data_IF_799955632276
#
_entry.id   IF_799955632276
#
_cell.length_a   1.000
_cell.length_b   1.000
_cell.length_c   1.000
_cell.angle_alpha   90.00
_cell.angle_beta   90.00
_cell.angle_gamma   90.00
#
_symmetry.space_group_name_H-M   'P 1'
#
loop_
_entity.id
_entity.type
_entity.pdbx_description
1 polymer ?
#
# COMPACT_ATOMS: atom_id res chain seq x y z
N UNK A 1 -11.76 -57.05 -4.38
CA UNK A 1 -13.12 -57.04 -4.53
C UNK A 1 -13.20 -56.30 -3.92
N UNK A 2 -14.32 -55.46 -4.22
CA UNK A 2 -14.79 -54.29 -3.53
C UNK A 2 -15.37 -52.84 -3.96
N UNK A 3 -16.35 -53.70 -4.71
CA UNK A 3 -16.71 -53.04 -5.55
C UNK A 3 -17.91 -51.70 -4.97
N UNK A 4 -17.88 -50.33 -4.91
CA UNK A 4 -18.56 -49.50 -4.81
C UNK A 4 -18.74 -48.35 -5.58
N UNK A 5 -19.99 -48.50 -6.84
CA UNK A 5 -20.06 -47.72 -7.43
C UNK A 5 -20.47 -46.15 -7.27
N UNK A 6 -20.82 -45.02 -8.67
CA UNK A 6 -21.17 -44.07 -8.40
C UNK A 6 -22.27 -43.40 -7.53
N UNK A 7 -22.32 -42.46 -6.85
CA UNK A 7 -23.88 -42.13 -5.97
C UNK A 7 -24.10 -41.34 -7.33
N UNK A 8 -25.57 -41.90 -7.62
CA UNK A 8 -26.35 -40.49 -8.79
C UNK A 8 -26.42 -39.60 -7.93
N UNK A 9 -26.20 -38.33 -7.93
CA UNK A 9 -27.31 -37.24 -8.21
C UNK A 9 -28.52 -36.92 -8.29
N UNK A 10 -29.47 -37.21 -7.66
CA UNK A 10 -30.92 -36.83 -8.80
C UNK A 10 -31.16 -35.82 -8.77
N UNK A 11 -31.40 -35.33 -10.04
CA UNK A 11 -31.96 -33.85 -10.55
C UNK A 11 -33.02 -33.57 -10.08
N UNK A 12 -33.05 -32.10 -9.49
CA UNK A 12 -33.83 -31.56 -8.72
C UNK A 12 -34.77 -31.23 -9.65
N UNK A 13 -36.03 -31.59 -9.84
CA UNK A 13 -37.15 -31.48 -10.75
C UNK A 13 -37.01 -29.66 -11.02
N UNK A 14 -37.67 -29.41 -12.20
CA UNK A 14 -37.91 -28.18 -12.64
C UNK A 14 -39.08 -27.13 -11.89
N UNK A 15 -39.76 -27.86 -11.51
CA UNK A 15 -41.34 -27.61 -10.67
C UNK A 15 -40.63 -26.94 -9.21
N UNK A 16 -39.82 -27.63 -8.73
CA UNK A 16 -39.44 -27.19 -7.46
C UNK A 16 -38.44 -26.03 -7.73
N UNK A 17 -37.27 -25.87 -8.58
CA UNK A 17 -36.76 -24.74 -8.75
C UNK A 17 -37.91 -23.36 -8.79
N UNK A 18 -38.62 -23.72 -9.47
CA UNK A 18 -39.69 -22.81 -9.78
C UNK A 18 -40.07 -22.02 -8.11
N UNK A 19 -41.06 -23.00 -7.46
CA UNK A 19 -41.27 -22.49 -6.27
C UNK A 19 -40.40 -21.94 -5.52
N UNK A 20 -39.24 -21.95 -5.23
CA UNK A 20 -37.85 -21.45 -4.73
C UNK A 20 -37.94 -19.91 -4.97
N UNK A 21 -37.81 -20.12 -6.46
CA UNK A 21 -37.57 -18.09 -7.19
C UNK A 21 -38.46 -17.25 -6.58
N UNK A 22 -40.04 -17.68 -6.59
CA UNK A 22 -41.19 -17.37 -6.29
C UNK A 22 -41.23 -16.85 -5.05
N UNK A 23 -40.61 -17.20 -4.18
CA UNK A 23 -40.53 -17.09 -3.04
C UNK A 23 -39.53 -15.78 -2.44
N UNK A 24 -38.64 -15.75 -3.02
CA UNK A 24 -37.69 -14.37 -2.23
C UNK A 24 -37.82 -12.89 -3.36
N UNK A 25 -38.70 -13.23 -4.31
CA UNK A 25 -39.27 -11.55 -4.67
C UNK A 25 -40.09 -11.09 -4.59
N UNK A 26 -40.44 -10.40 -3.67
CA UNK A 26 -41.76 -9.58 -3.24
C UNK A 26 -41.05 -8.20 -3.29
N UNK A 27 -40.97 -7.16 -4.26
CA UNK A 27 -40.31 -6.26 -4.35
C UNK A 27 -40.79 -5.20 -2.71
N UNK A 28 -39.99 -4.85 -2.23
CA UNK A 28 -40.49 -3.98 -0.83
C UNK A 28 -40.61 -2.94 -1.43
N UNK A 29 -41.98 -2.21 -1.36
CA UNK A 29 -42.60 -0.96 -2.11
C UNK A 29 -41.70 0.28 -1.05
N UNK A 30 -41.14 0.97 -1.76
CA UNK A 30 -40.58 2.36 -1.45
C UNK A 30 -41.48 2.65 -0.04
N UNK A 31 -42.72 3.03 -0.07
CA UNK A 31 -43.38 3.25 0.88
C UNK A 31 -43.60 2.32 2.29
N UNK A 32 -43.38 0.97 2.07
CA UNK A 32 -43.35 0.21 3.43
C UNK A 32 -41.81 0.05 3.80
N UNK A 33 -40.78 0.50 3.34
CA UNK A 33 -39.75 0.40 3.51
C UNK A 33 -39.58 1.76 4.53
N UNK A 34 -40.18 3.25 4.46
CA UNK A 34 -40.47 4.28 5.01
C UNK A 34 -41.08 4.07 6.21
N UNK A 35 -42.05 3.80 5.96
CA UNK A 35 -43.17 3.25 7.10
C UNK A 35 -42.37 2.15 8.42
N UNK A 36 -41.50 1.22 7.49
CA UNK A 36 -40.89 0.36 8.33
C UNK A 36 -39.62 1.39 9.06
N UNK A 37 -39.02 1.95 8.52
CA UNK A 37 -38.07 3.11 8.81
C UNK A 37 -38.65 4.12 10.12
N UNK A 38 -39.93 4.37 9.60
CA UNK A 38 -40.42 5.52 10.95
C UNK A 38 -41.12 4.66 12.36
N UNK A 39 -40.89 3.65 11.87
CA UNK A 39 -41.65 2.50 13.30
C UNK A 39 -40.76 2.19 13.93
N UNK A 40 -39.11 1.81 13.91
CA UNK A 40 -37.76 1.48 14.24
C UNK A 40 -37.31 2.99 14.73
N UNK A 41 -37.71 4.07 15.09
CA UNK A 41 -37.43 5.47 15.69
C UNK A 41 -38.38 5.67 16.76
N UNK A 42 -39.24 5.03 16.95
CA UNK A 42 -40.47 5.59 18.30
C UNK A 42 -40.06 4.84 19.25
N UNK A 43 -38.84 3.87 19.36
CA UNK A 43 -38.77 2.74 20.59
C UNK A 43 -37.55 3.09 21.28
N UNK A 44 -37.37 4.21 21.64
CA UNK A 44 -36.41 5.09 22.40
C UNK A 44 -36.86 6.13 23.36
N UNK A 45 -36.69 5.64 24.44
CA UNK A 45 -37.50 6.64 25.40
C UNK A 45 -36.32 7.55 26.00
N UNK A 46 -36.06 8.95 25.36
CA UNK A 46 -35.18 10.23 25.96
C UNK A 46 -35.86 10.64 27.51
N UNK A 47 -35.02 10.06 28.33
CA UNK A 47 -35.19 10.90 29.85
C UNK A 47 -34.38 12.22 29.92
N UNK A 48 -34.87 13.36 29.48
CA UNK A 48 -34.57 14.80 29.76
C UNK A 48 -34.80 15.13 31.21
N UNK A 49 -33.55 14.56 31.70
CA UNK A 49 -33.92 15.71 33.28
C UNK A 49 -33.00 17.03 32.95
N UNK A 50 -34.23 17.93 33.19
CA UNK A 50 -33.67 19.31 33.12
C UNK A 50 -33.46 19.70 34.79
N UNK A 51 -31.98 20.19 34.99
CA UNK A 51 -31.91 20.68 36.38
C UNK A 51 -30.92 21.75 36.11
N UNK A 52 -31.54 22.96 36.03
CA UNK A 52 -30.35 24.35 36.06
C UNK A 52 -29.24 24.39 37.17
N UNK A 53 -28.53 25.16 37.38
CA UNK A 53 -28.08 25.93 37.90
C UNK A 53 -26.32 26.52 37.17
N UNK A 54 -26.09 28.10 37.45
CA UNK A 54 -25.23 28.71 37.77
C UNK A 54 -23.77 28.58 37.21
N UNK A 55 -23.10 28.89 36.13
CA UNK A 55 -21.73 29.19 36.11
C UNK A 55 -21.45 29.82 36.86
N UNK A 56 -20.21 29.71 37.77
CA UNK A 56 -18.99 30.29 37.79
C UNK A 56 -17.75 29.82 36.80
N UNK A 57 -17.06 30.52 36.43
CA UNK A 57 -15.10 30.65 36.46
C UNK A 57 -14.55 29.74 35.46
N UNK A 58 -14.09 30.38 34.49
CA UNK A 58 -12.80 29.37 34.27
C UNK A 58 -11.77 29.98 35.05
N UNK A 59 -11.39 27.83 35.14
CA UNK A 59 -10.41 27.35 35.58
C UNK A 59 -9.35 26.74 34.31
N UNK A 60 -8.13 27.36 34.04
CA UNK A 60 -7.33 26.98 33.58
C UNK A 60 -7.12 25.34 33.61
N UNK A 61 -7.29 24.97 32.62
CA UNK A 61 -7.12 23.40 32.60
C UNK A 61 -5.42 23.28 32.30
N UNK A 62 -4.55 22.98 33.52
CA UNK A 62 -3.78 23.15 32.84
C UNK A 62 -3.15 21.68 32.65
N UNK A 63 -2.11 21.44 31.44
CA UNK A 63 -1.50 20.46 31.64
C UNK A 63 -2.02 18.95 31.10
N UNK A 64 -2.60 19.14 29.40
CA UNK A 64 -2.59 17.74 28.90
C UNK A 64 -1.13 17.58 28.51
N UNK A 65 -0.55 16.52 29.31
CA UNK A 65 0.51 15.97 29.25
C UNK A 65 0.37 15.09 27.85
N UNK A 66 1.43 15.95 27.02
CA UNK A 66 2.03 15.53 25.09
C UNK A 66 1.65 14.38 25.53
N UNK A 67 1.33 13.26 25.06
CA UNK A 67 1.95 11.77 24.73
C UNK A 67 2.85 12.31 24.10
N UNK A 68 3.85 11.34 25.01
CA UNK A 68 5.13 10.88 24.05
C UNK A 68 4.29 10.78 22.05
N UNK A 69 4.99 11.59 21.12
CA UNK A 69 5.23 11.05 20.07
C UNK A 69 5.52 9.65 19.59
N UNK A 70 4.65 8.56 20.17
CA UNK A 70 5.86 7.04 19.66
C UNK A 70 6.25 7.28 17.88
N UNK A 71 7.57 7.78 18.15
CA UNK A 71 8.02 7.54 16.74
C UNK A 71 7.73 6.44 16.17
N UNK A 72 7.44 6.47 15.04
CA UNK A 72 7.79 5.19 14.09
C UNK A 72 8.87 4.94 14.04
N UNK A 73 9.30 3.20 14.10
CA UNK A 73 10.51 2.80 13.92
C UNK A 73 10.92 2.81 12.42
N UNK A 74 12.38 3.47 12.50
CA UNK A 74 13.49 3.35 11.41
C UNK A 74 13.98 2.31 11.19
N UNK A 75 14.58 2.35 9.92
CA UNK A 75 15.62 1.54 9.11
C UNK A 75 16.55 2.43 8.03
N UNK A 76 17.40 1.94 7.78
CA UNK A 76 18.31 2.64 6.53
C UNK A 76 18.68 1.81 5.46
N UNK A 77 17.91 2.34 4.37
CA UNK A 77 18.45 2.39 3.07
C UNK A 77 19.74 2.79 2.41
N UNK A 78 20.82 1.84 2.02
CA UNK A 78 22.08 2.59 1.87
C UNK A 78 22.50 3.85 2.99
N UNK A 79 22.71 5.26 2.52
CA UNK A 79 23.00 6.17 3.51
C UNK A 79 21.55 6.91 4.44
N UNK A 80 21.07 6.45 3.82
CA UNK A 80 19.13 7.30 4.20
C UNK A 80 18.71 6.44 5.28
N UNK A 81 18.17 6.85 6.10
CA UNK A 81 17.32 6.71 7.05
C UNK A 81 15.77 7.14 6.86
N UNK A 82 14.23 5.96 6.97
CA UNK A 82 13.50 6.20 6.34
C UNK A 82 12.87 5.26 7.51
N UNK A 83 11.21 6.14 7.67
CA UNK A 83 10.25 5.43 8.60
C UNK A 83 9.86 4.04 8.00
N UNK A 84 9.74 2.70 8.50
CA UNK A 84 9.67 1.48 8.32
C UNK A 84 7.95 1.26 7.33
N UNK A 85 7.04 2.79 8.23
CA UNK A 85 6.14 2.67 7.39
C UNK A 85 6.13 3.94 6.11
N UNK A 86 6.41 3.84 4.80
CA UNK A 86 6.16 4.86 3.96
C UNK A 86 4.95 4.95 3.26
N UNK A 87 4.73 6.02 2.89
CA UNK A 87 3.55 6.79 1.96
C UNK A 87 3.95 6.46 0.68
N UNK A 88 2.90 5.81 -0.22
CA UNK A 88 2.68 5.84 -1.27
C UNK A 88 1.92 6.96 -1.99
N UNK A 89 2.77 7.56 -3.02
CA UNK A 89 2.12 8.38 -3.89
C UNK A 89 0.64 8.34 -5.07
N UNK A 90 0.28 6.77 -5.40
CA UNK A 90 -0.64 6.69 -6.16
C UNK A 90 -2.06 7.97 -6.38
N UNK A 91 -2.11 7.43 -5.42
CA UNK A 91 -3.95 7.99 -4.56
C UNK A 91 -3.53 9.76 -4.76
N UNK A 92 -2.25 10.31 -4.60
CA UNK A 92 -2.21 11.88 -5.04
C UNK A 92 -1.93 11.98 -6.24
N UNK A 93 -1.37 11.58 -6.68
CA UNK A 93 -1.09 11.37 -8.24
C UNK A 93 -2.87 11.04 -8.86
N UNK A 94 -3.32 10.66 -8.25
CA UNK A 94 -4.74 9.98 -8.92
C UNK A 94 -4.72 8.67 -9.81
N UNK A 95 -3.34 8.09 -9.44
CA UNK A 95 -3.58 6.69 -10.17
C UNK A 95 -4.04 5.84 -9.48
N UNK A 96 -5.42 5.52 -9.11
CA UNK A 96 -5.64 4.49 -8.99
C UNK A 96 -5.76 2.70 -9.13
N UNK A 97 -5.39 1.86 -8.40
CA UNK A 97 -5.87 0.38 -8.69
C UNK A 97 -7.13 0.16 -8.31
N UNK A 98 -8.11 0.47 -9.47
CA UNK A 98 -9.40 0.49 -9.10
C UNK A 98 -10.30 -0.59 -9.77
N UNK A 99 -9.55 -1.58 -10.24
CA UNK A 99 -10.56 -2.72 -11.46
C UNK A 99 -10.72 -1.98 -12.36
N UNK A 100 -11.89 -2.79 -12.88
CA UNK A 100 -13.53 -1.95 -13.77
C UNK A 100 -13.65 -0.63 -13.22
N UNK A 101 -13.67 0.14 -12.19
CA UNK A 101 -14.15 1.31 -11.48
C UNK A 101 -13.19 2.41 -11.68
N UNK A 102 -13.56 2.39 -13.49
CA UNK A 102 -12.56 3.67 -13.92
C UNK A 102 -13.02 5.27 -12.96
N UNK A 103 -14.10 5.37 -12.88
CA UNK A 103 -14.70 7.03 -12.20
C UNK A 103 -13.33 6.82 -10.87
N UNK A 104 -13.06 6.00 -10.14
CA UNK A 104 -12.21 6.36 -8.93
C UNK A 104 -10.85 7.06 -9.04
N UNK A 105 -10.31 7.13 -10.51
CA UNK A 105 -8.90 7.90 -10.54
C UNK A 105 -9.92 9.59 -10.73
N UNK A 106 -11.06 9.57 -11.15
CA UNK A 106 -11.64 11.08 -11.13
C UNK A 106 -12.69 11.45 -9.84
N UNK A 107 -11.90 10.78 -8.96
CA UNK A 107 -12.83 10.77 -7.80
C UNK A 107 -11.47 10.95 -6.54
N UNK A 108 -10.47 10.58 -6.70
CA UNK A 108 -9.24 11.23 -6.04
C UNK A 108 -8.53 12.02 -6.70
N UNK A 109 -8.08 12.41 -7.95
CA UNK A 109 -7.97 13.82 -8.54
C UNK A 109 -8.73 14.93 -8.12
N UNK A 110 -10.22 15.04 -7.97
CA UNK A 110 -11.42 15.97 -7.67
C UNK A 110 -10.97 15.75 -5.87
N UNK A 111 -10.55 14.59 -4.56
CA UNK A 111 -10.29 14.54 -3.59
C UNK A 111 -9.04 15.08 -3.55
N UNK A 112 -8.03 15.13 -3.94
CA UNK A 112 -6.24 15.00 -3.86
C UNK A 112 -6.49 16.48 -4.22
N UNK A 113 -6.98 17.85 -3.98
CA UNK A 113 -6.55 18.99 -4.06
C UNK A 113 -5.30 19.23 -3.27
N UNK A 114 -4.23 20.25 -4.71
CA UNK A 114 -2.83 20.87 -3.62
C UNK A 114 -2.95 20.86 -2.21
N UNK A 115 -3.95 21.54 -1.91
CA UNK A 115 -4.00 21.74 -0.26
C UNK A 115 -4.37 20.44 0.21
N UNK A 116 -5.21 19.67 0.21
CA UNK A 116 -5.04 18.30 0.40
C UNK A 116 -3.98 17.43 0.45
N UNK A 117 -3.08 17.94 -0.89
CA UNK A 117 -2.17 16.78 -0.79
C UNK A 117 -1.13 17.59 0.07
N UNK A 118 -1.53 18.59 0.55
CA UNK A 118 0.05 19.16 1.06
C UNK A 118 -0.23 18.96 2.71
N UNK A 119 -2.08 18.89 3.63
CA UNK A 119 -2.16 18.59 4.38
C UNK A 119 -1.79 17.04 5.24
N UNK A 120 -2.10 16.00 3.44
CA UNK A 120 -1.23 14.67 3.68
C UNK A 120 -0.14 14.63 3.92
N UNK A 121 0.62 15.40 2.94
CA UNK A 121 2.02 15.20 3.38
C UNK A 121 2.88 15.92 5.19
N UNK A 122 1.73 16.72 5.73
CA UNK A 122 1.74 17.33 7.13
C UNK A 122 1.53 15.94 7.99
N UNK A 123 0.46 15.78 7.76
CA UNK A 123 -0.56 14.54 9.02
C UNK A 123 0.77 13.50 8.50
N UNK A 124 1.33 13.41 7.51
CA UNK A 124 2.30 12.11 7.57
C UNK A 124 3.55 12.35 8.26
N UNK A 125 3.75 13.14 7.90
CA UNK A 125 5.30 13.69 9.38
C UNK A 125 4.56 13.93 10.43
N UNK A 126 3.74 14.29 11.02
CA UNK A 126 3.33 14.60 12.16
C UNK A 126 3.11 12.90 13.09
N UNK A 127 2.70 12.24 12.01
CA UNK A 127 2.33 10.88 12.96
C UNK A 127 3.52 10.17 12.54
N UNK A 128 5.26 10.55 12.02
CA UNK A 128 6.41 9.87 11.86
C UNK A 128 6.53 9.25 10.73
N UNK A 129 5.64 9.61 9.31
CA UNK A 129 6.13 9.20 8.52
C UNK A 129 7.23 9.88 7.81
N UNK A 130 7.58 9.10 6.97
CA UNK A 130 9.27 10.51 7.20
C UNK A 130 9.90 10.45 5.15
N UNK A 131 8.70 9.57 4.53
CA UNK A 131 8.91 9.07 2.88
C UNK A 131 7.70 9.28 2.31
N UNK A 132 8.00 9.72 1.27
CA UNK A 132 6.88 9.45 0.32
C UNK A 132 7.53 8.82 -1.16
N UNK A 133 6.66 7.91 -1.56
CA UNK A 133 7.20 6.95 -3.07
C UNK A 133 6.02 7.25 -3.77
N UNK A 134 6.91 8.37 -5.22
CA UNK A 134 6.34 9.05 -5.95
C UNK A 134 6.95 8.74 -7.48
N UNK A 135 6.22 8.55 -8.51
CA UNK A 135 6.06 9.02 -9.97
C UNK A 135 7.31 10.17 -10.04
N UNK A 136 8.67 10.44 -10.99
CA UNK A 136 8.83 11.47 -11.61
C UNK A 136 7.81 12.17 -12.49
N UNK A 137 6.99 12.83 -12.01
CA UNK A 137 6.43 14.01 -12.96
C UNK A 137 6.57 15.51 -13.04
N UNK A 138 6.50 15.79 -14.34
CA UNK A 138 6.56 17.39 -14.35
C UNK A 138 5.62 17.99 -13.33
N UNK A 139 4.84 17.97 -12.45
CA UNK A 139 3.77 17.92 -11.54
C UNK A 139 3.97 18.01 -10.09
N UNK A 140 5.81 17.66 -9.85
CA UNK A 140 5.83 17.08 -8.64
C UNK A 140 5.80 18.11 -7.19
N UNK A 141 5.18 19.23 -7.56
CA UNK A 141 5.15 20.87 -7.15
C UNK A 141 4.40 20.43 -6.11
N UNK A 142 3.68 19.82 -5.02
CA UNK A 142 2.95 19.49 -4.34
C UNK A 142 4.04 19.22 -3.07
N UNK A 143 5.65 18.13 -3.85
CA UNK A 143 6.35 17.66 -2.61
C UNK A 143 7.00 19.22 -2.50
N UNK A 144 7.59 20.15 -3.54
CA UNK A 144 8.15 20.91 -3.48
C UNK A 144 7.90 22.35 -2.83
N UNK A 145 6.51 22.08 -3.25
CA UNK A 145 5.35 23.21 -2.10
C UNK A 145 5.58 23.15 -0.62
N UNK A 146 5.85 21.38 -0.11
CA UNK A 146 5.40 21.25 1.36
C UNK A 146 6.65 21.50 2.08
N UNK A 147 8.16 21.18 0.76
CA UNK A 147 9.38 21.35 1.03
C UNK A 147 9.73 23.18 1.74
N UNK A 148 9.12 24.01 0.61
CA UNK A 148 9.20 25.33 1.11
C UNK A 148 8.24 26.24 2.33
N UNK A 149 7.32 25.26 2.65
CA UNK A 149 6.22 25.47 3.84
C UNK A 149 7.03 24.80 5.25
N UNK A 150 8.71 24.04 5.28
CA UNK A 150 9.33 23.51 6.51
C UNK A 150 9.13 22.52 6.42
N UNK A 151 8.44 21.48 5.17
CA UNK A 151 8.06 19.82 5.65
C UNK A 151 9.81 18.99 5.19
N UNK A 152 9.38 18.23 5.98
CA UNK A 152 10.99 17.22 5.90
C UNK A 152 10.49 15.90 4.78
N UNK A 153 9.79 15.49 4.38
CA UNK A 153 9.08 14.73 3.83
C UNK A 153 10.42 14.05 2.87
N UNK A 154 10.86 13.00 2.84
CA UNK A 154 11.75 12.40 2.14
C UNK A 154 11.07 11.78 0.68
N UNK A 155 11.49 12.16 -0.75
CA UNK A 155 11.41 12.19 -1.70
C UNK A 155 12.06 10.63 -2.23
N UNK A 156 11.46 9.24 -2.38
CA UNK A 156 11.91 8.33 -2.86
C UNK A 156 10.79 8.30 -4.48
N UNK A 157 11.83 8.52 -5.57
CA UNK A 157 11.84 8.41 -6.73
C UNK A 157 11.23 7.84 -8.00
N UNK A 158 10.45 7.31 -8.61
CA UNK A 158 9.87 6.02 -9.08
C UNK A 158 10.60 6.97 -10.29
N UNK A 159 11.29 6.21 -11.41
CA UNK A 159 11.86 6.67 -12.85
C UNK A 159 11.64 5.63 -13.46
N UNK A 160 11.85 5.80 -14.71
CA UNK A 160 12.42 5.29 -16.19
C UNK A 160 12.91 5.22 -17.10
N UNK A 161 13.53 4.27 -17.66
CA UNK A 161 14.72 4.97 -18.82
C UNK A 161 14.08 5.68 -19.87
N UNK A 162 14.60 6.12 -20.67
CA UNK A 162 14.24 6.99 -22.11
C UNK A 162 14.44 5.68 -22.99
N UNK A 163 13.26 5.38 -23.58
CA UNK A 163 13.14 4.52 -24.81
C UNK A 163 14.47 4.73 -25.78
N UNK A 164 15.69 5.70 -25.54
CA UNK A 164 16.68 5.22 -25.95
C UNK A 164 17.88 5.08 -25.19
N UNK A 165 17.70 4.43 -23.71
CA UNK A 165 18.33 4.00 -22.68
C UNK A 165 18.99 4.98 -22.01
N UNK A 166 18.39 6.99 -22.67
CA UNK A 166 18.81 7.64 -21.55
C UNK A 166 18.25 8.00 -20.15
N UNK A 167 18.88 8.70 -19.06
CA UNK A 167 18.39 8.99 -17.62
C UNK A 167 17.64 10.07 -17.64
N UNK A 168 16.85 10.57 -18.67
CA UNK A 168 15.96 11.92 -18.55
C UNK A 168 15.14 12.12 -17.19
N UNK A 169 14.19 11.38 -16.70
CA UNK A 169 13.46 11.25 -15.34
C UNK A 169 14.56 11.17 -14.25
N UNK A 170 15.84 9.89 -14.33
CA UNK A 170 16.86 9.67 -13.36
C UNK A 170 17.31 11.21 -12.78
N UNK A 171 17.83 11.90 -13.94
CA UNK A 171 18.64 13.41 -13.85
C UNK A 171 17.48 14.51 -13.52
N UNK A 172 16.64 13.62 -13.83
CA UNK A 172 15.29 15.01 -12.71
C UNK A 172 14.95 15.05 -11.71
N UNK A 173 14.82 13.48 -11.45
CA UNK A 173 14.96 13.07 -10.28
C UNK A 173 16.13 13.96 -9.06
N UNK A 174 17.22 13.45 -9.68
CA UNK A 174 18.07 13.92 -8.75
C UNK A 174 18.13 15.54 -8.44
N UNK A 175 18.04 16.27 -10.07
CA UNK A 175 18.21 17.56 -9.87
C UNK A 175 16.72 18.18 -8.89
N UNK A 176 15.95 17.45 -8.97
CA UNK A 176 14.53 18.10 -8.06
C UNK A 176 14.45 17.28 -6.20
N UNK A 177 15.88 16.58 -6.57
CA UNK A 177 16.12 16.75 -4.93
C UNK A 177 15.89 14.92 -3.81
N UNK A 178 15.41 14.52 -4.81
CA UNK A 178 14.72 12.64 -4.54
C UNK A 178 16.44 12.43 -3.41
N UNK A 179 15.90 12.05 -2.29
CA UNK A 179 16.55 11.48 -1.29
C UNK A 179 16.84 9.66 -2.13
N UNK A 180 15.94 9.20 -2.53
CA UNK A 180 16.63 7.36 -3.49
C UNK A 180 15.56 7.57 -4.55
N UNK A 181 16.31 6.34 -5.44
CA UNK A 181 15.45 6.73 -6.81
C UNK A 181 15.70 5.15 -6.95
N UNK A 182 14.55 4.58 -7.75
CA UNK A 182 14.39 3.31 -8.21
C UNK A 182 13.72 3.56 -9.59
N UNK A 183 13.96 2.33 -10.41
CA UNK A 183 13.31 1.85 -11.72
C UNK A 183 12.10 1.27 -11.55
N UNK A 184 10.93 1.92 -12.01
CA UNK A 184 10.13 1.00 -11.64
C UNK A 184 9.44 -0.29 -12.52
N UNK A 185 8.49 -1.16 -11.77
CA UNK A 185 8.97 -2.01 -11.88
C UNK A 185 8.56 -2.91 -13.20
N UNK A 186 7.57 -2.02 -14.22
CA UNK A 186 7.24 -1.92 -15.61
C UNK A 186 8.98 -1.57 -16.45
N UNK A 187 9.50 -1.16 -16.07
CA UNK A 187 10.40 -0.25 -16.65
C UNK A 187 11.63 -1.41 -16.55
N UNK A 188 12.30 -2.01 -15.47
CA UNK A 188 12.76 -3.01 -15.02
C UNK A 188 12.44 -4.11 -15.70
N UNK A 189 10.75 -4.75 -15.71
CA UNK A 189 11.19 -5.70 -16.15
C UNK A 189 10.50 -5.75 -17.77
N UNK A 190 10.16 -5.02 -18.39
CA UNK A 190 10.57 -4.33 -19.99
C UNK A 190 11.94 -4.46 -20.42
N UNK A 191 12.88 -3.91 -19.57
CA UNK A 191 14.52 -3.99 -20.06
C UNK A 191 14.69 -5.58 -20.16
N UNK A 192 14.71 -5.95 -18.91
CA UNK A 192 15.14 -7.20 -18.98
C UNK A 192 14.48 -8.36 -19.93
N UNK A 193 13.05 -8.18 -19.90
CA UNK A 193 12.40 -8.71 -21.66
C UNK A 193 12.91 -8.91 -22.89
N UNK A 194 13.72 -7.69 -22.94
CA UNK A 194 14.44 -6.88 -24.30
C UNK A 194 16.10 -7.80 -24.38
N UNK A 195 16.19 -7.97 -22.79
CA UNK A 195 17.73 -9.24 -22.76
C UNK A 195 18.37 -7.83 -22.28
N UNK A 196 18.05 -6.34 -21.77
CA UNK A 196 18.57 -5.64 -21.42
C UNK A 196 19.16 -4.93 -19.93
N UNK A 197 19.46 -6.43 -19.37
CA UNK A 197 19.96 -6.31 -17.87
C UNK A 197 21.36 -4.94 -17.89
N UNK A 198 21.84 -5.23 -18.49
CA UNK A 198 23.12 -3.94 -18.45
C UNK A 198 22.74 -2.75 -18.54
N UNK A 199 21.53 -2.31 -18.74
CA UNK A 199 20.92 -0.84 -18.90
C UNK A 199 20.57 -0.73 -17.63
N UNK A 200 19.76 -1.80 -16.76
CA UNK A 200 19.50 -1.49 -15.28
C UNK A 200 20.93 -1.24 -14.41
N UNK A 201 22.02 -2.14 -14.83
CA UNK A 201 23.21 -1.99 -13.82
C UNK A 201 23.88 -0.41 -14.25
N UNK A 202 23.44 -0.14 -15.54
CA UNK A 202 23.75 1.50 -15.98
C UNK A 202 23.56 2.46 -15.14
N UNK A 203 22.11 2.49 -15.17
CA UNK A 203 21.30 3.23 -14.19
C UNK A 203 21.39 3.29 -12.23
N UNK A 204 21.96 2.14 -11.86
CA UNK A 204 22.00 1.80 -11.10
C UNK A 204 23.24 2.74 -10.76
N UNK A 205 24.47 2.12 -11.39
CA UNK A 205 26.14 3.07 -11.43
C UNK A 205 25.22 4.92 -11.39
N UNK A 206 24.70 5.14 -12.20
CA UNK A 206 24.62 6.76 -12.48
C UNK A 206 23.90 7.61 -11.41
N UNK A 207 22.68 6.52 -10.84
CA UNK A 207 21.98 7.20 -9.70
C UNK A 207 23.16 7.27 -8.35
N UNK A 208 24.15 5.99 -8.16
CA UNK A 208 24.83 6.40 -7.24
C UNK A 208 26.11 7.02 -7.56
N UNK A 209 26.33 7.43 -8.49
CA UNK A 209 27.33 8.33 -8.63
C UNK A 209 26.87 9.43 -8.58
N UNK A 210 25.59 9.87 -8.47
CA UNK A 210 25.05 11.44 -7.77
C UNK A 210 25.08 11.20 -6.54
N UNK A 211 25.35 10.41 -5.47
CA UNK A 211 25.11 10.10 -3.88
C UNK A 211 23.61 9.53 -3.78
N UNK A 212 22.93 9.43 -4.91
CA UNK A 212 21.94 9.06 -4.16
C UNK A 212 21.40 7.37 -4.33
N UNK A 213 20.71 7.04 -3.04
CA UNK A 213 19.92 5.70 -3.21
C UNK A 213 19.70 5.11 -4.34
N UNK A 214 19.87 4.04 -5.45
CA UNK A 214 19.56 3.37 -6.06
C UNK A 214 19.07 2.14 -5.98
N UNK A 215 17.44 2.11 -6.45
CA UNK A 215 17.04 0.52 -6.34
C UNK A 215 16.18 0.43 -7.60
N UNK A 216 15.50 -1.41 -7.46
CA UNK A 216 14.83 -1.84 -8.42
C UNK A 216 13.56 -2.33 -7.60
N UNK A 217 12.26 -2.01 -8.69
CA UNK A 217 11.12 -2.64 -8.52
C UNK A 217 10.93 -3.41 -9.22
N UNK A 218 9.71 -4.20 -8.90
CA UNK A 218 9.43 -5.71 -9.74
C UNK A 218 8.25 -6.35 -9.23
N UNK A 219 6.99 -6.48 -10.24
CA UNK A 219 5.64 -6.57 -9.59
C UNK A 219 6.30 -8.18 -9.81
N UNK A 220 7.00 -8.54 -10.03
CA UNK A 220 7.26 -10.56 -10.63
C UNK A 220 9.00 -10.39 -9.87
N UNK A 221 9.35 -11.46 -9.59
CA UNK A 221 10.63 -11.88 -8.93
C UNK A 221 11.84 -11.57 -10.28
N UNK A 222 11.24 -11.85 -11.33
CA UNK A 222 12.37 -12.06 -12.53
C UNK A 222 13.55 -10.68 -12.82
N UNK A 223 13.41 -9.77 -12.49
CA UNK A 223 13.82 -8.42 -12.83
C UNK A 223 14.48 -8.66 -11.04
N UNK A 224 14.34 -8.66 -10.03
CA UNK A 224 15.59 -8.67 -9.16
C UNK A 224 16.30 -10.22 -8.82
N UNK A 225 15.72 -11.22 -9.64
CA UNK A 225 16.68 -12.48 -9.31
C UNK A 225 17.81 -12.43 -10.48
N UNK A 226 17.26 -11.82 -12.11
CA UNK A 226 18.51 -11.22 -12.81
C UNK A 226 19.60 -10.17 -11.92
N UNK A 227 18.96 -9.20 -11.38
CA UNK A 227 20.08 -8.35 -10.88
C UNK A 227 21.14 -9.32 -9.85
N UNK A 228 20.47 -10.00 -8.65
CA UNK A 228 21.12 -10.37 -7.71
C UNK A 228 21.84 -11.41 -8.57
N UNK A 229 21.72 -12.53 -9.75
CA UNK A 229 22.89 -13.35 -10.50
C UNK A 229 23.61 -12.35 -11.08
N UNK A 230 23.58 -11.77 -11.49
CA UNK A 230 24.60 -10.57 -11.93
C UNK A 230 24.96 -9.66 -11.14
N UNK A 231 24.66 -9.90 -9.44
CA UNK A 231 25.63 -8.87 -9.16
C UNK A 231 25.31 -7.25 -8.99
N UNK A 232 24.48 -6.88 -9.62
CA UNK A 232 23.48 -5.46 -10.05
C UNK A 232 24.26 -4.19 -8.63
N UNK A 233 24.90 -3.89 -8.41
CA UNK A 233 24.99 -2.81 -7.07
C UNK A 233 24.07 -1.82 -6.92
N UNK A 234 22.57 -2.91 -6.58
CA UNK A 234 21.63 -2.30 -5.58
C UNK A 234 21.55 -1.94 -4.50
N UNK A 235 20.90 -1.05 -4.13
CA UNK A 235 21.10 -0.75 -2.15
C UNK A 235 19.55 -1.30 -2.03
N UNK A 236 18.52 -1.08 -2.92
CA UNK A 236 17.41 -1.71 -1.99
C UNK A 236 16.68 -2.31 -3.29
N UNK A 237 15.68 -3.33 -2.80
CA UNK A 237 14.46 -3.60 -3.70
C UNK A 237 12.71 -3.28 -3.31
N UNK A 238 12.29 -3.06 -4.10
CA UNK A 238 10.82 -2.48 -4.05
C UNK A 238 10.42 -3.69 -4.80
N UNK A 239 9.43 -4.72 -4.12
CA UNK A 239 8.89 -5.73 -4.51
C UNK A 239 6.97 -5.96 -3.89
N UNK A 240 6.38 -6.06 -5.30
CA UNK A 240 4.79 -5.85 -4.92
C UNK A 240 4.74 -7.41 -3.85
N UNK A 241 3.95 -7.24 -2.69
CA UNK A 241 3.64 -8.29 -1.91
C UNK A 241 2.19 -8.04 -0.93
N UNK A 242 1.15 -9.36 -1.18
CA UNK A 242 0.14 -9.23 -0.28
C UNK A 242 0.02 -11.05 -0.17
N UNK A 243 -0.90 -11.27 0.98
CA UNK A 243 -1.55 -12.31 1.13
C UNK A 243 -2.40 -12.92 -0.19
N UNK A 244 -2.76 -13.85 -0.33
CA UNK A 244 -4.46 -14.64 -1.20
C UNK A 244 -5.34 -14.95 -0.35
N UNK A 245 -5.44 -13.45 0.92
CA UNK A 245 -6.66 -13.87 1.68
C UNK A 245 -7.85 -12.33 1.06
N UNK A 246 -8.50 -12.91 0.07
CA UNK A 246 -9.35 -11.83 -0.25
C UNK A 246 -9.95 -12.98 -1.81
N UNK A 247 -10.83 -12.54 -2.17
CA UNK A 247 -11.56 -13.06 -3.13
C UNK A 247 -11.31 -12.97 -4.85
N UNK A 248 -10.65 -12.03 -5.02
CA UNK A 248 -10.19 -12.03 -6.57
C UNK A 248 -8.36 -12.08 -6.62
N UNK A 249 -7.86 -12.89 -5.56
CA UNK A 249 -6.74 -13.23 -5.58
C UNK A 249 -6.21 -14.19 -6.72
N UNK A 250 -5.02 -13.48 -7.24
CA UNK A 250 -4.35 -14.68 -8.11
C UNK A 250 -3.56 -15.65 -7.96
N UNK A 251 -3.63 -16.94 -7.99
CA UNK A 251 -2.73 -17.78 -7.63
C UNK A 251 -1.74 -18.36 -8.93
N UNK A 252 -0.65 -18.95 -8.61
CA UNK A 252 0.28 -19.26 -9.50
C UNK A 252 -0.29 -19.65 -10.64
N UNK A 253 -1.34 -20.73 -10.26
CA UNK A 253 -2.15 -21.81 -11.34
C UNK A 253 -3.20 -20.47 -11.80
N UNK A 254 -3.25 -19.75 -11.61
CA UNK A 254 -4.34 -18.69 -12.63
C UNK A 254 -3.74 -18.83 -13.84
N UNK A 255 -4.51 -18.66 -14.75
CA UNK A 255 -3.74 -17.61 -16.12
C UNK A 255 -3.71 -16.03 -16.12
N UNK A 256 -3.04 -15.59 -17.17
CA UNK A 256 -2.65 -14.21 -17.63
C UNK A 256 -1.49 -14.06 -16.41
N UNK A 257 -1.12 -12.72 -17.17
CA UNK A 257 0.21 -11.96 -16.15
C UNK A 257 -0.05 -11.54 -15.26
N UNK A 258 0.94 -11.37 -14.12
CA UNK A 258 0.77 -10.74 -12.94
C UNK A 258 -0.08 -9.44 -12.79
N UNK A 259 -0.99 -9.18 -12.29
CA UNK A 259 -1.73 -7.82 -12.28
C UNK A 259 -2.85 -8.18 -13.52
N UNK A 260 -3.04 -8.74 -13.82
CA UNK A 260 -4.58 -9.50 -14.35
C UNK A 260 -5.62 -9.05 -14.16
N UNK A 261 -5.67 -9.19 -12.71
CA UNK A 261 -6.80 -8.39 -11.95
C UNK A 261 -6.02 -7.14 -10.85
N UNK A 262 -6.34 -5.96 -11.36
CA UNK A 262 -5.89 -4.94 -11.22
C UNK A 262 -5.61 -4.77 -9.12
N UNK A 263 -5.89 -5.39 -9.08
CA UNK A 263 -5.53 -6.05 -6.97
C UNK A 263 -5.19 -7.16 -6.92
N UNK A 264 -4.36 -7.93 -7.61
CA UNK A 264 -3.73 -8.68 -7.77
C UNK A 264 -1.97 -9.36 -8.28
N UNK A 265 -1.29 -8.27 -7.74
CA UNK A 265 -0.13 -8.64 -8.10
C UNK A 265 1.16 -8.83 -7.49
N UNK A 266 0.86 -10.26 -7.00
CA UNK A 266 1.56 -11.21 -6.13
C UNK A 266 0.87 -12.60 -6.32
N UNK A 267 1.54 -13.51 -7.16
CA UNK A 267 0.60 -14.80 -7.55
C UNK A 267 1.09 -15.60 -6.65
N UNK A 268 2.37 -15.69 -6.39
CA UNK A 268 3.52 -16.80 -5.33
C UNK A 268 3.88 -15.73 -4.24
N UNK A 269 2.78 -15.60 -2.92
CA UNK A 269 3.80 -14.44 -1.98
C UNK A 269 4.80 -15.31 -1.38
N UNK A 270 4.89 -16.80 -1.27
CA UNK A 270 5.67 -17.66 -0.75
C UNK A 270 7.16 -17.84 -1.89
N UNK A 271 7.00 -17.83 -3.09
CA UNK A 271 8.33 -17.96 -3.87
C UNK A 271 9.19 -16.17 -3.58
N UNK A 272 7.81 -15.23 -3.20
CA UNK A 272 8.43 -14.31 -2.68
C UNK A 272 9.50 -14.03 -1.41
N UNK A 273 8.87 -14.78 -0.20
CA UNK A 273 9.65 -14.82 1.16
C UNK A 273 10.78 -15.67 0.95
N UNK A 274 10.82 -16.73 0.32
CA UNK A 274 11.92 -17.38 0.35
C UNK A 274 12.94 -17.06 -0.68
N UNK A 275 12.63 -16.25 -2.15
CA UNK A 275 13.93 -15.32 -2.87
C UNK A 275 14.18 -14.14 -1.55
N UNK A 276 13.49 -13.44 -1.19
CA UNK A 276 14.03 -12.61 -0.32
C UNK A 276 14.78 -12.89 1.43
N UNK A 277 14.56 -13.98 1.33
CA UNK A 277 15.27 -15.01 2.72
C UNK A 277 16.79 -15.03 2.45
N UNK A 278 17.47 -15.51 0.89
CA UNK A 278 18.63 -15.43 0.22
C UNK A 278 19.46 -13.77 0.19
N UNK A 279 18.44 -12.77 0.20
CA UNK A 279 18.54 -11.30 -0.34
C UNK A 279 19.03 -10.69 1.04
N UNK A 280 20.49 -10.17 0.68
CA UNK A 280 20.90 -9.06 2.27
C UNK A 280 20.81 -7.40 1.85
N UNK A 281 20.03 -7.02 1.23
CA UNK A 281 19.75 -6.08 0.58
C UNK A 281 17.98 -5.11 1.38
N UNK A 282 17.90 -4.26 1.85
CA UNK A 282 16.39 -3.65 2.51
C UNK A 282 15.22 -4.06 1.08
N UNK A 283 14.24 -4.91 1.64
CA UNK A 283 12.97 -5.21 0.99
C UNK A 283 11.73 -3.79 1.50
N UNK A 284 11.57 -3.35 0.66
CA UNK A 284 10.25 -2.41 0.24
C UNK A 284 9.26 -3.26 0.14
N UNK A 285 8.05 -3.79 0.69
CA UNK A 285 7.19 -4.62 0.08
C UNK A 285 5.66 -3.08 -0.59
N UNK A 286 5.58 -3.53 -1.53
CA UNK A 286 4.37 -1.87 -1.71
C UNK A 286 2.76 -3.28 -2.48
N UNK A 287 2.15 -2.47 -2.52
CA UNK A 287 0.66 -3.32 -3.08
C UNK A 287 0.54 -3.65 -1.66
N UNK A 288 0.55 -3.57 -0.80
CA UNK A 288 0.47 -4.76 0.69
C UNK A 288 -0.88 -4.72 0.93
N UNK A 289 -1.65 -3.69 0.61
CA UNK A 289 -3.35 -3.98 0.68
C UNK A 289 -4.04 -4.62 -0.74
N UNK A 290 -3.43 -5.02 -1.38
CA UNK A 290 -3.83 -5.48 -3.02
C UNK A 290 -4.83 -4.19 -3.31
N UNK A 291 -4.66 -2.98 -3.33
CA UNK A 291 -5.98 -2.06 -3.81
C UNK A 291 -6.61 -2.04 -2.64
N UNK A 292 -7.26 -2.12 -1.77
CA UNK A 292 -7.79 -1.74 -0.75
C UNK A 292 -8.59 -3.70 -0.52
N UNK A 293 -8.38 -4.41 -1.03
CA UNK A 293 -9.27 -5.52 -0.99
C UNK A 293 -8.87 -6.22 0.79
N UNK A 294 -7.10 -6.00 1.27
CA UNK A 294 -7.01 -6.59 2.39
C UNK A 294 -7.02 -5.25 3.09
N UNK A 295 -7.26 -5.35 4.47
CA UNK A 295 -7.32 -5.02 5.33
C UNK A 295 -6.03 -4.18 6.64
N UNK A 296 -5.28 -2.99 6.57
CA UNK A 296 -4.29 -2.71 7.18
C UNK A 296 -4.38 -3.63 8.29
N UNK A 297 -5.17 -3.91 8.79
CA UNK A 297 -4.89 -5.16 10.60
C UNK A 297 -4.22 -6.71 9.92
N UNK A 298 -4.32 -6.97 8.79
CA UNK A 298 -4.44 -8.43 8.51
C UNK A 298 -2.95 -7.90 7.68
N UNK A 299 -2.80 -7.21 6.58
CA UNK A 299 -1.71 -6.92 5.24
C UNK A 299 -0.46 -6.73 5.94
N UNK A 300 -0.27 -5.51 7.14
CA UNK A 300 0.94 -4.78 7.77
C UNK A 300 1.65 -6.17 8.83
N UNK A 301 0.88 -7.04 9.97
CA UNK A 301 1.45 -7.95 10.28
C UNK A 301 2.01 -9.10 8.92
N UNK A 302 1.31 -9.59 8.22
CA UNK A 302 1.86 -10.36 7.07
C UNK A 302 2.82 -9.83 6.60
N UNK A 303 3.26 -8.77 6.34
CA UNK A 303 4.21 -7.94 5.43
C UNK A 303 5.29 -8.16 6.20
N UNK A 304 5.71 -7.50 7.29
CA UNK A 304 6.63 -7.36 8.20
C UNK A 304 7.10 -9.21 8.74
N UNK A 305 6.07 -9.59 9.18
CA UNK A 305 6.22 -11.14 9.54
C UNK A 305 7.15 -11.86 8.28
N UNK A 306 6.89 -11.48 7.28
CA UNK A 306 7.28 -12.29 5.96
C UNK A 306 8.59 -12.12 5.57
N UNK A 307 9.40 -10.92 6.13
CA UNK A 307 10.03 -10.19 6.04
C UNK A 307 10.83 -8.94 5.42
N UNK A 308 9.74 -8.26 5.27
CA UNK A 308 9.44 -7.06 4.26
C UNK A 308 10.14 -6.10 5.56
N UNK A 309 11.65 -4.98 4.82
CA UNK A 309 12.13 -4.05 5.99
C UNK A 309 10.92 -3.18 6.19
N UNK A 310 10.37 -1.99 5.15
CA UNK A 310 9.32 -1.29 4.88
C UNK A 310 8.04 -1.91 4.26
N UNK A 311 7.58 -1.17 4.74
CA UNK A 311 5.88 -1.24 3.45
C UNK A 311 5.50 0.03 2.64
N UNK A 312 5.35 0.25 1.73
CA UNK A 312 4.88 1.19 1.17
C UNK A 312 3.60 1.33 0.77
N UNK A 313 3.11 2.13 1.19
CA UNK A 313 0.93 1.81 1.82
C UNK A 313 0.35 3.53 1.61
N UNK A 314 -0.53 3.07 0.40
CA UNK A 314 -1.45 4.45 -0.14
C UNK A 314 -2.78 4.57 0.64
N UNK A 315 -2.34 6.20 1.03
CA UNK A 315 -3.49 6.54 2.41
C UNK A 315 -3.84 7.65 1.58
N UNK A 316 -5.18 8.17 2.15
CA UNK A 316 -5.99 9.33 2.10
C UNK A 316 -5.35 9.70 3.98
N UNK A 317 -5.95 11.21 3.77
CA UNK A 317 -5.82 11.89 5.23
C UNK A 317 -6.70 11.13 6.22
N UNK A 318 -7.32 11.00 6.25
CA UNK A 318 -8.07 10.25 7.75
C UNK A 318 -7.82 8.88 7.81
N UNK A 319 -6.82 8.11 7.07
CA UNK A 319 -6.40 6.86 7.47
C UNK A 319 -4.79 6.79 7.70
N UNK A 320 -4.06 8.19 7.84
CA UNK A 320 -2.58 8.13 8.13
C UNK A 320 -2.39 7.81 9.91
N UNK A 321 -3.29 8.68 10.48
CA UNK A 321 -2.94 8.29 12.05
C UNK A 321 -3.47 6.94 12.42
N UNK A 322 -4.46 6.36 11.63
CA UNK A 322 -4.79 5.07 12.34
C UNK A 322 -3.76 3.83 11.62
N UNK A 323 -3.29 4.36 10.63
CA UNK A 323 -2.39 3.40 9.75
C UNK A 323 -1.19 3.80 10.27
N UNK A 324 -0.52 4.72 10.60
CA UNK A 324 0.47 4.91 11.62
C UNK A 324 0.55 4.03 12.95
N UNK A 325 -0.31 4.03 13.84
CA UNK A 325 -0.55 3.52 15.13
C UNK A 325 -0.72 2.30 14.97
N UNK A 326 -0.86 1.11 13.94
CA UNK A 326 -0.63 0.23 13.62
C UNK A 326 0.49 -0.24 13.32
N UNK A 327 1.03 0.19 12.07
CA UNK A 327 2.32 -0.01 12.15
C UNK A 327 3.19 0.07 13.09
N UNK A 328 3.15 1.22 14.12
CA UNK A 328 4.09 1.23 15.22
C UNK A 328 3.58 -0.22 16.01
N UNK A 329 2.59 -0.62 16.69
CA UNK A 329 2.22 -1.42 17.22
C UNK A 329 2.46 -3.35 16.81
N UNK A 330 2.19 -3.07 15.15
CA UNK A 330 2.87 -4.17 14.42
C UNK A 330 4.27 -4.72 15.13
N UNK A 331 5.32 -3.04 14.31
CA UNK A 331 6.64 -3.08 14.61
C UNK A 331 6.91 -3.38 16.07
N UNK A 332 6.22 -2.97 16.77
CA UNK A 332 6.80 -3.64 18.48
C UNK A 332 6.88 -4.85 18.64
N UNK A 333 6.09 -5.81 17.92
CA UNK A 333 5.51 -7.23 18.76
C UNK A 333 6.99 -7.82 17.24
N UNK A 334 6.69 -7.20 16.14
CA UNK A 334 7.92 -8.17 15.01
C UNK A 334 9.44 -7.61 15.29
N UNK A 335 9.56 -6.51 16.15
CA UNK A 335 10.69 -6.75 16.68
C UNK A 335 10.96 -7.31 18.13
N UNK A 336 9.78 -7.67 18.71
CA UNK A 336 9.86 -8.05 19.97
C UNK A 336 11.17 -9.74 20.29
N UNK A 337 10.76 -10.35 21.48
CA UNK A 337 11.62 -11.69 21.68
C UNK A 337 10.55 -12.97 20.50
N UNK A 338 9.27 -12.62 20.94
CA UNK A 338 8.91 -14.01 20.14
C UNK A 338 8.16 -13.75 18.53
N UNK A 339 9.13 -12.82 17.62
CA UNK A 339 9.05 -12.52 16.18
C UNK A 339 8.92 -13.22 15.65
N UNK A 340 7.86 -13.14 14.91
CA UNK A 340 7.70 -15.09 13.83
C UNK A 340 8.30 -14.21 12.36
N UNK A 341 9.11 -13.06 12.23
CA UNK A 341 9.81 -12.76 11.13
C UNK A 341 10.64 -13.67 10.26
N UNK A 342 10.57 -14.07 9.21
CA UNK A 342 11.47 -15.14 7.79
C UNK A 342 12.41 -14.90 7.93
N UNK A 343 12.95 -13.42 8.06
CA UNK A 343 14.33 -13.39 7.90
C UNK A 343 14.88 -12.21 9.11
N UNK A 344 16.49 -11.60 9.09
CA UNK A 344 16.52 -10.56 9.71
C UNK A 344 16.90 -9.32 9.11
N UNK A 345 16.33 -8.41 10.09
CA UNK A 345 16.12 -6.59 9.45
C UNK A 345 17.30 -6.60 8.36
N UNK A 346 17.19 -6.03 7.11
CA UNK A 346 18.16 -5.58 6.49
C UNK A 346 17.86 -3.89 6.37
N UNK A 347 18.87 -3.28 7.11
CA UNK A 347 18.51 -1.77 7.25
C UNK A 347 17.89 -1.18 8.42
#
# INVERSE_FOLDING_TARGET
MDSRGPVKLQAIDKQTRAAMVETMASPISRRRFVESALLASAAVPLTLNAQGDSSPASTALGGATAASKEALPHGKIGHQEFSRLMMGGNLIAGCSHSRDLNYVSTLMRRYNTPAKIRETLELGEHHGITAINTYVLDDNQQIFDHWKCGGKMKWVAQARMDGGGGFSQIQKAIDDGASAIHLTADAAEGLLDQGKLDKIAEAMQFIKAQKRVAGVAGHDLRALVACEKAKVDVDFYQKTFHSHDYFSAQRPEDPGPVGANDNSWCKDPQAVVDFMATVKKPWVAFKVLAAGALQPRAAFPYAFNSGADFILVGMFDWQIEEDAKLANRVLAVVAGPNSKRSRPWCG
#
